data_IF_717492891775
#
_entry.id   IF_717492891775
#
_cell.length_a   1.000
_cell.length_b   1.000
_cell.length_c   1.000
_cell.angle_alpha   90.00
_cell.angle_beta   90.00
_cell.angle_gamma   90.00
#
_symmetry.space_group_name_H-M   'P 1'
#
loop_
_entity.id
_entity.type
_entity.pdbx_description
1 polymer ?
#
# COMPACT_ATOMS: atom_id res chain seq x y z
N UNK A 1 -35.56 8.89 -60.34
CA UNK A 1 -35.55 8.05 -59.40
C UNK A 1 -34.43 7.72 -58.49
N UNK A 2 -34.92 8.33 -57.12
CA UNK A 2 -33.75 8.38 -55.84
C UNK A 2 -34.10 6.76 -55.43
N UNK A 3 -33.26 6.39 -54.66
CA UNK A 3 -33.54 4.99 -54.36
C UNK A 3 -32.52 5.00 -52.72
N UNK A 4 -32.88 4.88 -51.69
CA UNK A 4 -31.71 4.86 -50.59
C UNK A 4 -30.84 3.92 -49.82
N UNK A 5 -30.28 4.16 -49.35
CA UNK A 5 -29.57 3.11 -47.91
C UNK A 5 -28.29 2.64 -48.20
N UNK A 6 -27.19 2.60 -47.64
CA UNK A 6 -27.39 2.43 -46.25
C UNK A 6 -26.15 2.30 -45.77
N UNK A 7 -25.81 3.62 -44.67
CA UNK A 7 -24.54 3.53 -43.71
C UNK A 7 -24.33 2.28 -42.68
N UNK A 8 -22.71 1.77 -43.07
CA UNK A 8 -21.89 1.15 -42.29
C UNK A 8 -21.56 1.90 -41.35
N UNK A 9 -22.02 1.60 -39.96
CA UNK A 9 -21.37 2.10 -38.97
C UNK A 9 -20.08 2.61 -38.84
N UNK A 10 -19.15 3.10 -38.39
CA UNK A 10 -18.15 3.08 -37.95
C UNK A 10 -18.06 3.25 -36.44
N UNK A 11 -18.43 2.56 -35.80
CA UNK A 11 -18.32 2.20 -34.11
C UNK A 11 -17.37 2.82 -33.69
N UNK A 12 -17.12 3.99 -33.51
CA UNK A 12 -16.10 4.81 -32.87
C UNK A 12 -16.40 4.74 -31.42
N UNK A 13 -15.77 3.69 -30.42
CA UNK A 13 -15.86 3.29 -29.33
C UNK A 13 -15.14 4.94 -28.67
N UNK A 14 -16.43 5.70 -28.71
CA UNK A 14 -15.99 6.81 -27.70
C UNK A 14 -17.27 7.51 -27.05
N UNK A 15 -17.61 6.72 -25.64
CA UNK A 15 -18.11 7.41 -24.65
C UNK A 15 -17.41 6.98 -23.21
N UNK A 16 -17.32 8.03 -22.32
CA UNK A 16 -17.29 8.22 -21.03
C UNK A 16 -18.02 7.38 -20.56
N UNK A 17 -18.35 6.29 -20.29
CA UNK A 17 -19.29 5.49 -19.70
C UNK A 17 -18.76 5.30 -17.96
N UNK A 18 -19.68 5.77 -17.05
CA UNK A 18 -19.26 5.04 -15.44
C UNK A 18 -20.29 3.73 -15.94
N UNK A 19 -18.73 2.90 -15.62
CA UNK A 19 -19.28 1.36 -15.79
C UNK A 19 -20.59 0.91 -15.23
N UNK A 20 -21.47 0.91 -15.46
CA UNK A 20 -22.93 -0.02 -15.07
C UNK A 20 -22.39 -0.77 -13.98
N UNK A 21 -23.14 -1.04 -12.72
CA UNK A 21 -22.83 -1.89 -11.86
C UNK A 21 -22.61 -3.43 -12.60
N UNK A 22 -23.79 -3.73 -13.73
CA UNK A 22 -23.48 -5.14 -14.32
C UNK A 22 -22.05 -5.19 -15.28
N UNK A 23 -21.79 -4.20 -15.99
CA UNK A 23 -20.33 -4.12 -16.43
C UNK A 23 -18.81 -4.89 -15.61
N UNK A 24 -19.38 -3.79 -14.51
CA UNK A 24 -17.95 -3.66 -13.45
C UNK A 24 -18.05 -5.59 -13.30
N UNK A 25 -19.29 -6.06 -12.71
CA UNK A 25 -19.30 -7.71 -11.82
C UNK A 25 -18.68 -8.39 -13.38
N UNK A 26 -19.43 -8.64 -14.55
CA UNK A 26 -19.08 -9.17 -15.63
C UNK A 26 -17.78 -9.36 -15.77
N UNK A 27 -16.90 -8.62 -15.98
CA UNK A 27 -15.36 -7.63 -16.08
C UNK A 27 -14.85 -8.76 -14.73
N UNK A 28 -14.98 -8.69 -13.26
CA UNK A 28 -14.06 -9.39 -12.36
C UNK A 28 -14.20 -11.05 -12.75
N UNK A 29 -15.84 -11.21 -13.22
CA UNK A 29 -15.84 -12.40 -13.28
C UNK A 29 -15.02 -12.77 -14.34
N UNK A 30 -14.61 -12.44 -15.59
CA UNK A 30 -13.42 -12.71 -16.40
C UNK A 30 -12.12 -12.28 -15.99
N UNK A 31 -11.89 -11.61 -15.07
CA UNK A 31 -10.58 -11.64 -14.52
C UNK A 31 -10.48 -12.67 -13.13
N UNK A 32 -11.57 -13.49 -12.64
CA UNK A 32 -11.63 -14.68 -11.79
C UNK A 32 -10.74 -15.58 -12.52
N UNK A 33 -11.87 -15.89 -13.71
CA UNK A 33 -11.11 -16.94 -14.56
C UNK A 33 -9.90 -16.91 -14.95
N UNK A 34 -9.16 -15.54 -15.47
CA UNK A 34 -8.11 -15.84 -16.35
C UNK A 34 -7.07 -15.51 -15.24
N UNK A 35 -7.14 -14.81 -14.32
CA UNK A 35 -6.27 -15.37 -12.75
C UNK A 35 -5.86 -16.50 -11.84
N UNK A 36 -7.59 -17.47 -11.90
CA UNK A 36 -7.13 -18.73 -11.19
C UNK A 36 -7.49 -18.42 -9.63
N UNK A 37 -7.21 -18.80 -8.48
CA UNK A 37 -7.16 -19.44 -7.41
C UNK A 37 -5.83 -18.62 -7.05
N UNK A 38 -6.05 -17.46 -6.19
CA UNK A 38 -5.10 -17.12 -6.18
C UNK A 38 -4.86 -16.75 -4.22
N UNK A 39 -4.20 -17.90 -4.01
CA UNK A 39 -4.21 -17.58 -2.28
C UNK A 39 -3.83 -16.71 -1.92
N UNK A 40 -4.41 -15.94 -0.23
CA UNK A 40 -3.97 -14.40 0.01
C UNK A 40 -3.93 -13.58 -0.68
N UNK A 41 -5.26 -13.80 -1.57
CA UNK A 41 -4.96 -12.65 -2.62
C UNK A 41 -6.16 -10.94 -1.87
N UNK A 42 -5.47 -9.93 -2.40
CA UNK A 42 -5.45 -8.90 -1.86
C UNK A 42 -6.07 -8.16 -2.75
N UNK A 43 -7.32 -7.07 -3.07
CA UNK A 43 -8.02 -6.09 -3.79
C UNK A 43 -7.65 -5.07 -3.15
N UNK A 44 -7.19 -3.65 -3.70
CA UNK A 44 -7.15 -2.60 -3.15
C UNK A 44 -8.18 -1.92 -4.23
N UNK A 45 -9.59 -1.84 -3.80
CA UNK A 45 -10.52 -0.68 -4.49
C UNK A 45 -10.48 0.81 -4.13
N UNK A 46 -11.04 1.87 -4.74
CA UNK A 46 -11.40 3.16 -4.39
C UNK A 46 -12.80 2.99 -4.01
N UNK A 47 -12.47 3.85 -2.54
CA UNK A 47 -13.97 4.16 -1.76
C UNK A 47 -15.23 3.86 -3.13
N UNK A 48 -15.89 2.95 -3.39
CA UNK A 48 -17.49 3.34 -4.64
C UNK A 48 -17.77 2.30 -3.82
N UNK A 49 -18.95 1.66 -3.59
CA UNK A 49 -19.71 0.88 -3.09
C UNK A 49 -19.94 -0.08 -4.09
N UNK A 50 -20.31 0.32 -5.30
CA UNK A 50 -20.54 -0.28 -6.19
C UNK A 50 -19.13 -1.26 -6.64
N UNK A 51 -18.11 -0.78 -6.80
CA UNK A 51 -16.88 -2.11 -7.11
C UNK A 51 -16.94 -2.77 -5.78
N UNK A 52 -16.82 -2.08 -4.92
CA UNK A 52 -16.94 -2.88 -3.08
C UNK A 52 -17.75 -3.90 -3.38
N UNK A 53 -19.21 -3.76 -3.50
CA UNK A 53 -20.13 -4.74 -4.12
C UNK A 53 -19.74 -5.97 -4.81
N UNK A 54 -19.54 -5.60 -5.79
CA UNK A 54 -18.85 -6.69 -6.77
C UNK A 54 -17.22 -7.57 -6.54
N UNK A 55 -16.49 -6.96 -6.09
CA UNK A 55 -15.10 -7.45 -5.14
C UNK A 55 -15.89 -8.70 -4.96
N UNK A 56 -16.59 -7.99 -3.30
CA UNK A 56 -17.12 -8.91 -2.22
C UNK A 56 -18.01 -10.30 -3.08
N UNK A 57 -18.74 -10.09 -4.09
CA UNK A 57 -19.53 -10.87 -4.44
C UNK A 57 -18.27 -11.88 -5.55
N UNK A 58 -17.78 -11.59 -6.68
CA UNK A 58 -16.47 -12.28 -6.80
C UNK A 58 -15.56 -12.93 -6.81
N UNK A 59 -14.94 -12.20 -5.64
CA UNK A 59 -13.87 -12.39 -4.57
C UNK A 59 -14.07 -12.81 -3.01
N UNK A 60 -14.98 -13.42 -2.51
CA UNK A 60 -15.06 -13.03 -1.57
C UNK A 60 -13.55 -13.81 -0.19
N UNK A 61 -13.22 -14.57 -0.91
CA UNK A 61 -11.86 -14.86 0.10
C UNK A 61 -11.01 -13.97 -0.26
N UNK A 62 -10.95 -13.57 -0.63
CA UNK A 62 -10.01 -12.38 -0.62
C UNK A 62 -10.05 -10.95 -0.17
N UNK A 63 -8.94 -10.04 0.58
CA UNK A 63 -8.88 -9.49 1.84
C UNK A 63 -9.23 -7.97 0.35
N UNK A 64 -10.25 -7.32 1.13
CA UNK A 64 -10.44 -6.36 0.64
C UNK A 64 -10.16 -4.79 1.04
N UNK A 65 -9.33 -4.13 0.40
CA UNK A 65 -9.12 -3.15 1.57
C UNK A 65 -9.45 -2.06 0.37
N UNK A 66 -9.52 -1.06 1.18
CA UNK A 66 -9.90 0.53 0.76
C UNK A 66 -9.00 1.80 0.59
N UNK A 67 -8.61 1.88 -0.30
CA UNK A 67 -7.92 3.08 -0.86
C UNK A 67 -7.63 4.19 -0.05
N UNK A 68 -6.80 4.39 0.49
CA UNK A 68 -6.72 5.31 2.26
C UNK A 68 -6.73 6.86 1.30
N UNK A 69 -6.30 7.11 0.14
CA UNK A 69 -6.51 8.31 -0.67
C UNK A 69 -7.53 8.97 -0.79
N UNK A 70 -7.97 7.76 -1.12
CA UNK A 70 -9.88 8.18 -1.60
C UNK A 70 -10.59 8.37 -0.40
N UNK A 71 -10.35 7.41 0.69
CA UNK A 71 -11.24 7.63 1.89
C UNK A 71 -10.78 8.95 2.53
N UNK A 72 -9.68 9.44 2.47
CA UNK A 72 -9.78 10.56 2.72
C UNK A 72 -10.05 11.87 2.25
N UNK A 73 -10.03 11.91 1.35
CA UNK A 73 -10.39 12.79 0.76
C UNK A 73 -12.12 12.82 0.87
N UNK A 74 -12.42 12.02 0.82
CA UNK A 74 -14.14 11.89 0.93
C UNK A 74 -14.53 12.42 2.70
N UNK A 75 -13.61 11.93 3.50
CA UNK A 75 -13.91 12.17 4.92
C UNK A 75 -13.81 13.81 4.82
N UNK A 76 -12.58 14.27 4.61
CA UNK A 76 -12.06 15.57 4.47
C UNK A 76 -13.27 16.25 3.52
N UNK A 77 -14.14 16.11 2.85
CA UNK A 77 -14.93 16.97 2.41
C UNK A 77 -16.48 17.25 3.44
N UNK A 78 -16.36 16.15 4.43
CA UNK A 78 -17.49 16.18 5.19
C UNK A 78 -16.94 16.58 6.63
N UNK A 79 -15.41 15.97 7.38
CA UNK A 79 -14.88 17.07 8.48
C UNK A 79 -13.89 17.51 7.81
N UNK A 80 -13.59 18.73 8.10
CA UNK A 80 -12.88 19.45 8.78
C UNK A 80 -11.79 20.32 10.16
N UNK A 81 -10.50 20.27 10.05
CA UNK A 81 -9.69 20.57 10.80
C UNK A 81 -7.89 20.12 11.06
N UNK A 82 -7.92 20.80 11.60
CA UNK A 82 -6.15 20.13 11.85
C UNK A 82 -5.98 19.06 12.82
N UNK A 83 -6.68 18.54 13.82
CA UNK A 83 -6.83 17.04 14.20
C UNK A 83 -7.47 16.16 13.86
N UNK A 84 -7.83 16.51 12.39
CA UNK A 84 -8.63 15.43 11.47
C UNK A 84 -7.48 15.24 11.15
N UNK A 85 -7.03 16.10 9.71
CA UNK A 85 -5.30 16.16 9.28
C UNK A 85 -4.26 15.45 10.03
N UNK A 86 -4.30 16.05 10.95
CA UNK A 86 -2.88 15.62 11.75
C UNK A 86 -3.13 14.17 11.94
N UNK A 87 -4.17 13.38 12.25
CA UNK A 87 -4.55 11.93 13.16
C UNK A 87 -4.55 10.98 12.09
N UNK A 88 -5.51 11.40 10.58
CA UNK A 88 -6.26 10.87 10.25
C UNK A 88 -5.48 9.35 8.87
N UNK A 89 -4.27 10.23 8.97
CA UNK A 89 -3.64 9.74 7.69
C UNK A 89 -2.59 8.60 8.56
N UNK A 90 -1.87 9.54 9.85
CA UNK A 90 -1.26 8.53 10.45
C UNK A 90 -1.98 7.31 11.46
N UNK A 91 -3.34 7.41 11.59
CA UNK A 91 -3.97 6.00 11.64
C UNK A 91 -4.67 5.02 11.02
N UNK A 92 -4.23 5.63 9.46
CA UNK A 92 -4.25 4.93 8.61
C UNK A 92 -2.78 3.40 8.19
N UNK A 93 -1.55 4.50 8.23
CA UNK A 93 -0.34 4.21 8.42
C UNK A 93 0.22 3.70 9.89
N UNK A 94 -1.01 3.35 10.79
CA UNK A 94 0.04 2.72 11.56
C UNK A 94 -0.22 1.23 11.79
N UNK A 95 1.33 0.42 12.27
CA UNK A 95 0.94 -0.48 12.14
C UNK A 95 0.09 -1.51 13.21
N UNK A 96 0.02 -0.97 14.32
CA UNK A 96 -0.58 -1.72 15.73
C UNK A 96 -1.72 -1.06 16.32
N UNK A 97 -2.47 -1.65 16.71
CA UNK A 97 -3.73 -1.24 17.11
C UNK A 97 -4.13 -0.73 18.33
N UNK A 98 -3.05 -0.44 18.83
CA UNK A 98 -3.17 0.55 19.86
C UNK A 98 -2.36 2.04 19.17
N UNK A 99 -1.58 1.95 18.54
CA UNK A 99 -1.61 3.19 17.89
C UNK A 99 -2.22 3.69 17.21
N UNK A 100 -3.25 2.97 16.21
CA UNK A 100 -4.38 3.30 15.50
C UNK A 100 -5.26 4.12 16.37
N UNK A 101 -5.74 3.30 17.61
CA UNK A 101 -6.90 3.43 18.56
C UNK A 101 -6.72 5.16 19.26
N UNK A 102 -5.13 5.26 19.55
CA UNK A 102 -4.61 6.26 19.81
C UNK A 102 -4.83 7.53 19.18
N UNK A 103 -4.94 7.56 17.76
CA UNK A 103 -5.14 8.64 16.92
C UNK A 103 -6.61 8.93 16.50
N UNK A 104 -7.13 7.18 16.43
CA UNK A 104 -8.73 7.60 16.42
C UNK A 104 -9.46 8.33 17.88
N UNK A 105 -8.74 7.66 18.85
CA UNK A 105 -9.41 8.63 20.15
C UNK A 105 -9.22 10.44 19.83
N UNK A 106 -8.48 10.60 19.65
CA UNK A 106 -8.51 12.12 19.20
C UNK A 106 -9.13 12.30 18.51
N UNK A 107 -9.33 11.88 17.13
CA UNK A 107 -10.77 12.94 16.30
C UNK A 107 -11.77 12.56 16.94
N UNK A 108 -12.26 11.16 17.42
CA UNK A 108 -13.77 11.20 17.99
C UNK A 108 -13.79 12.32 19.13
N UNK A 109 -12.61 12.29 20.29
CA UNK A 109 -12.99 13.87 20.94
C UNK A 109 -13.03 15.09 20.83
N UNK A 110 -12.46 15.02 19.30
CA UNK A 110 -12.72 16.32 18.57
C UNK A 110 -14.18 16.59 17.70
N UNK A 111 -14.19 15.57 16.71
CA UNK A 111 -15.70 15.55 16.27
C UNK A 111 -16.20 13.74 16.38
N UNK A 112 -17.37 13.71 17.70
CA UNK A 112 -17.56 12.43 17.75
C UNK A 112 -18.34 11.87 16.52
N UNK A 113 -19.03 12.23 15.71
CA UNK A 113 -19.87 11.69 14.78
C UNK A 113 -18.87 11.21 13.63
N UNK A 114 -17.63 11.24 13.48
CA UNK A 114 -16.60 10.79 12.38
C UNK A 114 -16.49 9.22 12.55
N UNK A 115 -16.82 8.65 13.59
CA UNK A 115 -16.58 7.20 14.08
C UNK A 115 -17.83 6.60 13.14
N UNK A 116 -18.98 7.34 13.37
CA UNK A 116 -20.46 6.59 12.65
C UNK A 116 -20.25 6.58 11.40
N UNK A 117 -19.70 7.57 10.74
CA UNK A 117 -19.28 8.26 9.54
C UNK A 117 -18.87 7.35 8.74
N UNK A 118 -17.24 6.88 9.20
CA UNK A 118 -16.18 5.59 8.97
C UNK A 118 -17.16 4.22 8.91
N UNK A 119 -17.65 3.74 9.83
CA UNK A 119 -18.46 2.62 9.54
C UNK A 119 -19.61 2.54 8.72
N UNK A 120 -20.35 3.52 8.66
CA UNK A 120 -21.33 3.74 7.89
C UNK A 120 -21.05 3.61 6.15
N UNK A 121 -19.72 4.23 5.87
CA UNK A 121 -19.10 4.80 4.86
C UNK A 121 -17.96 3.86 4.12
N UNK A 122 -17.34 3.65 4.88
CA UNK A 122 -16.27 2.91 4.97
C UNK A 122 -15.88 1.97 5.45
N UNK A 123 -16.26 0.58 5.71
CA UNK A 123 -16.59 -0.78 6.52
C UNK A 123 -15.65 -1.84 5.59
N UNK A 124 -14.63 -1.32 4.97
CA UNK A 124 -13.42 -2.33 4.48
C UNK A 124 -12.30 -1.87 5.11
N UNK A 125 -11.20 -2.83 5.10
CA UNK A 125 -9.41 -2.68 5.81
C UNK A 125 -9.06 -1.50 4.72
N UNK A 126 -9.35 -0.08 5.66
CA UNK A 126 -8.19 1.03 5.16
C UNK A 126 -7.17 1.38 5.70
N UNK A 127 -6.69 0.40 7.02
CA UNK A 127 -5.77 0.95 7.77
C UNK A 127 -4.61 0.04 8.12
N UNK A 128 -3.42 -0.24 7.75
CA UNK A 128 -2.29 -1.25 8.04
C UNK A 128 -2.31 -1.99 9.42
N UNK A 129 -2.85 -1.63 10.37
CA UNK A 129 -3.03 -2.34 11.52
C UNK A 129 -3.99 -3.56 11.76
N UNK A 130 -5.07 -3.43 10.27
CA UNK A 130 -5.57 -4.56 10.44
C UNK A 130 -5.67 -5.51 9.25
N UNK A 131 -4.47 -4.95 8.13
CA UNK A 131 -3.91 -5.72 7.20
C UNK A 131 -3.46 -7.40 7.88
N UNK A 132 -3.51 -8.32 6.91
CA UNK A 132 -3.00 -9.60 6.99
C UNK A 132 -1.56 -9.46 6.85
N UNK A 133 -0.81 -10.43 7.86
CA UNK A 133 0.34 -10.77 7.52
C UNK A 133 0.66 -12.04 6.73
N UNK A 134 -0.18 -12.45 5.84
CA UNK A 134 -0.22 -13.25 4.76
C UNK A 134 0.34 -12.65 3.47
N UNK A 135 -0.01 -11.53 3.41
CA UNK A 135 0.19 -10.12 2.14
C UNK A 135 0.83 -9.45 2.60
N UNK A 136 2.28 -9.02 2.02
CA UNK A 136 3.00 -8.58 1.99
C UNK A 136 3.34 -7.04 1.70
N UNK A 137 2.22 -6.02 1.90
CA UNK A 137 1.85 -4.54 0.86
C UNK A 137 1.87 -3.70 1.74
N UNK A 138 3.03 -2.74 1.31
CA UNK A 138 2.89 -1.54 1.99
C UNK A 138 2.12 -0.13 1.63
N UNK A 139 1.39 -1.02 0.44
CA UNK A 139 0.11 0.29 -0.30
C UNK A 139 -0.61 0.46 0.29
N UNK A 140 -1.30 1.57 0.86
CA UNK A 140 -2.34 2.06 1.52
C UNK A 140 -3.34 3.01 0.38
N UNK A 141 -2.35 3.29 -1.01
CA UNK A 141 -3.16 3.79 -1.80
C UNK A 141 -2.96 3.33 -2.97
N UNK A 142 -4.05 3.71 -4.07
CA UNK A 142 -4.05 2.81 -5.51
C UNK A 142 -3.34 3.69 -6.53
N UNK A 143 -1.79 4.49 -5.52
CA UNK A 143 -1.13 5.08 -7.02
C UNK A 143 -0.35 4.36 -7.97
N UNK A 144 -0.52 3.18 -7.55
CA UNK A 144 0.18 2.43 -8.48
C UNK A 144 -0.70 2.11 -9.98
N UNK A 145 -1.89 2.28 -9.86
CA UNK A 145 -3.02 1.75 -10.42
C UNK A 145 -3.41 3.33 -10.70
N UNK A 146 -2.85 4.57 -10.58
CA UNK A 146 -3.58 6.00 -11.37
C UNK A 146 -1.86 6.27 -11.85
N UNK A 147 -0.79 5.68 -11.63
CA UNK A 147 0.50 6.02 -12.40
C UNK A 147 0.17 4.89 -13.56
N UNK A 148 -0.16 3.48 -13.51
CA UNK A 148 -0.50 3.12 -14.97
C UNK A 148 -1.58 3.36 -15.57
N UNK A 149 -2.74 3.76 -14.98
CA UNK A 149 -3.72 4.52 -16.02
C UNK A 149 -2.90 5.96 -16.44
N UNK A 150 -2.22 6.21 -16.02
CA UNK A 150 -1.61 7.80 -16.36
C UNK A 150 -0.82 7.29 -17.72
N UNK A 151 0.15 6.63 -17.90
CA UNK A 151 0.44 6.07 -18.54
C UNK A 151 0.55 5.50 -19.91
N UNK A 152 -1.19 4.43 -19.50
CA UNK A 152 -2.12 4.28 -20.90
C UNK A 152 -3.19 5.53 -21.08
N UNK A 153 -2.95 6.05 -20.65
CA UNK A 153 -4.06 7.65 -21.22
C UNK A 153 -3.99 7.79 -22.53
N UNK A 154 -2.95 8.14 -22.89
CA UNK A 154 -2.32 8.26 -24.41
C UNK A 154 -3.10 7.11 -25.31
N UNK A 155 -3.52 5.38 -24.75
CA UNK A 155 -3.40 4.63 -25.91
C UNK A 155 -4.78 4.11 -25.85
N UNK A 156 -5.90 5.08 -25.17
CA UNK A 156 -7.46 4.67 -24.57
C UNK A 156 -8.38 4.98 -26.16
N UNK A 157 -7.62 5.57 -27.25
CA UNK A 157 -8.48 5.70 -28.20
C UNK A 157 -7.77 4.60 -29.34
N UNK A 158 -7.12 3.76 -29.12
CA UNK A 158 -6.77 2.67 -29.53
C UNK A 158 -7.79 1.04 -29.74
N UNK A 159 -7.64 0.28 -31.26
CA UNK A 159 -8.30 -0.92 -31.25
C UNK A 159 -7.41 -1.81 -29.91
N UNK A 160 -8.56 -2.44 -29.25
CA UNK A 160 -8.02 -3.43 -28.65
C UNK A 160 -7.29 -4.52 -28.75
N UNK A 161 -6.63 -4.63 -30.10
CA UNK A 161 -5.51 -5.69 -30.22
C UNK A 161 -4.29 -4.59 -29.96
N UNK A 162 -4.46 -3.44 -30.74
CA UNK A 162 -3.51 -2.29 -30.60
C UNK A 162 -2.99 -1.75 -28.73
N UNK A 163 -4.32 -1.27 -28.63
CA UNK A 163 -3.62 -1.13 -26.82
C UNK A 163 -3.11 -2.30 -26.06
N UNK A 164 -3.61 -3.78 -26.28
CA UNK A 164 -2.53 -4.51 -25.56
C UNK A 164 -1.54 -4.84 -26.07
N UNK A 165 -1.01 -4.39 -27.65
CA UNK A 165 0.25 -4.37 -27.86
C UNK A 165 1.18 -3.55 -27.07
N UNK A 166 0.91 -2.30 -27.31
CA UNK A 166 1.03 -1.31 -26.53
C UNK A 166 1.32 -1.39 -25.32
N UNK A 167 0.29 -1.82 -24.34
CA UNK A 167 1.09 -2.13 -22.73
C UNK A 167 2.01 -3.26 -23.07
N UNK A 168 1.87 -4.47 -23.65
CA UNK A 168 2.96 -5.57 -23.98
C UNK A 168 4.13 -4.92 -24.28
N UNK A 169 4.61 -3.46 -25.01
CA UNK A 169 5.69 -2.70 -25.51
C UNK A 169 6.00 -1.92 -24.02
N UNK A 170 5.08 -1.47 -23.68
CA UNK A 170 5.40 -0.35 -22.20
C UNK A 170 6.03 -1.48 -21.33
N UNK A 171 5.64 -2.53 -20.77
CA UNK A 171 5.79 -3.46 -19.75
C UNK A 171 7.39 -4.15 -20.33
N UNK A 172 7.66 -4.23 -20.99
CA UNK A 172 9.00 -5.27 -21.87
C UNK A 172 10.41 -3.70 -21.69
N UNK A 173 9.78 -2.21 -22.29
CA UNK A 173 10.67 -1.14 -22.30
C UNK A 173 10.94 -0.80 -20.91
N UNK A 174 9.65 -1.39 -19.94
CA UNK A 174 10.23 -0.52 -18.21
C UNK A 174 10.81 -1.81 -17.65
N UNK A 175 10.61 -3.00 -18.06
CA UNK A 175 11.50 -4.43 -17.66
C UNK A 175 12.82 -3.95 -17.81
N UNK A 176 13.19 -3.95 -19.30
CA UNK A 176 14.43 -3.48 -19.91
C UNK A 176 15.25 -2.31 -18.70
N UNK A 177 14.43 -0.55 -19.32
CA UNK A 177 15.06 0.42 -18.35
C UNK A 177 15.48 -0.05 -16.82
N UNK A 178 14.53 -0.97 -16.37
CA UNK A 178 15.03 -1.48 -14.78
C UNK A 178 15.84 -2.14 -14.73
N UNK A 179 16.18 -3.37 -15.73
CA UNK A 179 17.48 -3.95 -15.76
C UNK A 179 19.04 -3.57 -15.67
N UNK A 180 18.76 -2.41 -16.88
CA UNK A 180 19.89 -1.64 -17.52
C UNK A 180 20.31 -0.71 -15.71
N UNK A 181 19.37 -0.41 -15.55
CA UNK A 181 19.61 0.74 -14.04
C UNK A 181 20.49 -0.03 -12.86
N UNK A 182 19.42 -1.46 -12.79
CA UNK A 182 19.61 -2.45 -11.80
C UNK A 182 21.34 -2.77 -12.07
N UNK A 183 21.79 -3.24 -12.89
CA UNK A 183 23.31 -3.69 -13.66
C UNK A 183 23.92 -2.59 -12.94
N UNK A 184 23.78 -1.54 -12.70
CA UNK A 184 24.67 -0.75 -12.70
C UNK A 184 25.37 -0.61 -11.18
N UNK A 185 24.31 -1.71 -10.26
CA UNK A 185 24.48 -1.58 -9.03
C UNK A 185 25.32 -2.25 -8.57
N UNK A 186 26.38 -1.66 -7.47
CA UNK A 186 27.26 -2.77 -7.37
C UNK A 186 26.58 -3.98 -5.94
N UNK A 187 25.90 -3.24 -5.08
CA UNK A 187 25.95 -3.76 -3.86
C UNK A 187 24.58 -3.99 -3.71
N UNK A 188 23.93 -5.09 -4.49
CA UNK A 188 22.34 -5.35 -4.78
C UNK A 188 21.38 -5.07 -3.84
N UNK A 189 21.42 -3.82 -3.00
CA UNK A 189 20.59 -2.93 -2.70
C UNK A 189 20.20 -1.56 -3.24
N UNK A 190 18.90 -1.17 -3.82
CA UNK A 190 18.44 0.05 -3.92
C UNK A 190 18.94 1.26 -3.72
N UNK A 191 19.60 2.13 -3.76
CA UNK A 191 20.11 3.43 -3.69
C UNK A 191 18.88 3.84 -2.71
N UNK A 192 17.61 4.21 -3.27
CA UNK A 192 16.88 4.60 -2.56
C UNK A 192 15.97 3.80 -1.45
N UNK A 193 16.45 2.78 -1.13
CA UNK A 193 15.93 1.97 0.26
C UNK A 193 17.27 2.45 1.32
N UNK A 194 18.56 2.45 0.65
CA UNK A 194 19.30 2.70 1.50
C UNK A 194 19.37 4.33 1.87
N UNK A 195 18.97 5.25 1.07
CA UNK A 195 18.52 6.18 1.48
C UNK A 195 17.53 6.38 2.62
N UNK A 196 16.52 5.80 2.33
CA UNK A 196 15.18 5.77 3.01
C UNK A 196 15.98 4.88 4.51
N UNK A 197 16.35 3.98 4.58
CA UNK A 197 17.08 3.25 6.07
C UNK A 197 17.55 4.40 6.40
N UNK A 198 18.61 5.18 5.44
CA UNK A 198 19.50 6.54 6.79
C UNK A 198 18.27 7.01 6.96
N UNK A 199 17.48 7.51 6.23
CA UNK A 199 16.54 8.30 7.24
C UNK A 199 16.15 8.63 8.06
N UNK A 200 15.63 6.80 7.95
CA UNK A 200 14.79 6.36 9.12
C UNK A 200 15.71 5.90 10.48
N UNK A 201 17.15 5.50 10.25
CA UNK A 201 18.29 5.69 11.45
C UNK A 201 18.70 6.92 12.01
N UNK A 202 18.68 7.74 11.41
CA UNK A 202 18.84 9.33 11.48
C UNK A 202 17.91 9.86 12.52
N UNK A 203 16.42 9.74 12.10
CA UNK A 203 15.36 9.98 12.52
C UNK A 203 14.61 9.99 13.81
N UNK A 204 15.27 8.01 14.41
CA UNK A 204 14.77 7.77 15.32
C UNK A 204 15.43 7.98 16.34
N UNK A 205 14.33 8.68 17.66
CA UNK A 205 15.22 8.65 18.83
C UNK A 205 15.20 7.75 19.90
N UNK A 206 16.04 6.73 19.97
CA UNK A 206 16.38 5.72 20.70
C UNK A 206 16.56 6.38 21.90
N UNK A 207 15.37 6.05 22.93
CA UNK A 207 15.45 5.55 24.61
C UNK A 207 16.67 5.11 25.01
N UNK A 208 16.15 4.08 24.68
CA UNK A 208 16.63 2.66 25.54
C UNK A 208 16.94 1.19 24.49
N UNK A 209 17.90 0.94 24.81
CA UNK A 209 18.00 -1.35 24.29
C UNK A 209 18.33 -1.65 25.04
N UNK A 210 17.89 -2.83 25.45
CA UNK A 210 17.64 -4.14 26.22
C UNK A 210 17.55 -5.10 25.67
N UNK A 211 18.96 -6.24 25.41
CA UNK A 211 19.45 -7.01 24.61
C UNK A 211 19.46 -8.02 25.43
N UNK A 212 18.27 -8.91 24.98
CA UNK A 212 17.87 -10.58 25.24
C UNK A 212 18.62 -11.74 25.13
N UNK A 213 18.72 -12.06 23.70
CA UNK A 213 19.63 -13.15 23.07
C UNK A 213 20.49 -12.04 22.29
N UNK A 214 21.51 -13.20 21.36
CA UNK A 214 22.09 -12.18 20.18
C UNK A 214 21.15 -11.84 18.93
N UNK A 215 19.96 -12.23 18.93
CA UNK A 215 19.17 -11.98 18.02
C UNK A 215 17.51 -11.45 18.47
N UNK A 216 17.95 -10.82 19.57
CA UNK A 216 16.77 -10.83 20.38
C UNK A 216 17.12 -9.57 20.72
N UNK A 217 15.82 -8.37 21.00
CA UNK A 217 16.34 -6.87 21.72
C UNK A 217 14.69 -6.56 22.13
N UNK A 218 14.81 -5.55 22.88
CA UNK A 218 13.74 -4.75 23.18
C UNK A 218 14.44 -3.04 23.11
N UNK A 219 13.55 -2.48 22.24
CA UNK A 219 14.11 -0.87 21.67
C UNK A 219 12.62 -0.30 22.22
N UNK A 220 13.46 0.73 23.13
CA UNK A 220 12.65 2.14 23.52
C UNK A 220 12.67 3.34 22.31
N UNK A 221 11.76 3.48 21.93
CA UNK A 221 12.03 4.82 20.82
C UNK A 221 10.75 5.79 21.53
N UNK A 222 11.29 6.83 21.59
CA UNK A 222 10.21 7.93 21.53
C UNK A 222 9.63 8.40 20.16
N UNK A 223 8.24 8.32 19.73
CA UNK A 223 7.67 8.69 18.69
C UNK A 223 7.78 10.43 18.15
N UNK A 224 7.33 10.51 17.09
CA UNK A 224 6.93 11.76 16.84
C UNK A 224 6.02 12.90 18.00
N UNK A 225 4.88 12.45 18.27
CA UNK A 225 4.00 12.54 19.39
C UNK A 225 4.67 12.40 21.02
N UNK A 226 6.08 12.28 20.85
CA UNK A 226 6.70 12.24 22.34
C UNK A 226 5.90 11.25 23.38
N UNK A 227 5.57 10.13 23.09
CA UNK A 227 5.29 8.52 23.15
C UNK A 227 6.64 7.91 23.43
N UNK A 228 6.60 7.12 24.59
CA UNK A 228 7.31 5.95 24.89
C UNK A 228 6.94 4.70 24.38
N UNK A 229 7.44 4.01 23.20
CA UNK A 229 6.91 2.67 22.68
C UNK A 229 8.22 1.95 23.33
N UNK A 230 7.71 1.17 23.47
CA UNK A 230 8.87 -0.54 23.57
C UNK A 230 8.81 -1.30 22.40
N UNK A 231 9.30 -1.59 21.18
CA UNK A 231 9.44 -2.44 20.51
C UNK A 231 10.14 -4.26 20.79
N UNK A 232 9.80 -4.87 20.77
CA UNK A 232 10.65 -6.09 20.60
C UNK A 232 10.92 -6.63 19.19
N UNK A 233 12.40 -7.14 19.07
CA UNK A 233 12.87 -7.43 17.53
C UNK A 233 13.31 -8.36 18.13
N UNK A 234 12.83 -9.46 16.93
CA UNK A 234 13.29 -10.96 16.51
C UNK A 234 14.07 -11.01 15.17
N UNK A 235 15.48 -10.81 15.11
CA UNK A 235 16.12 -11.42 13.96
C UNK A 235 16.23 -12.15 13.10
N UNK A 236 16.06 -13.60 14.18
CA UNK A 236 16.09 -14.63 13.23
C UNK A 236 14.54 -15.15 12.90
N UNK A 237 13.87 -15.17 13.64
CA UNK A 237 12.18 -15.47 12.91
C UNK A 237 11.64 -14.43 12.24
N UNK A 238 12.25 -13.16 12.11
CA UNK A 238 11.63 -11.83 11.37
C UNK A 238 10.31 -11.25 12.02
N UNK A 239 10.47 -11.24 13.40
CA UNK A 239 9.37 -10.72 13.85
C UNK A 239 9.53 -9.53 14.76
N UNK A 240 9.02 -8.72 14.64
CA UNK A 240 8.62 -7.63 15.98
C UNK A 240 7.02 -7.23 16.21
N UNK A 241 7.05 -6.96 17.45
CA UNK A 241 5.63 -6.11 18.15
C UNK A 241 5.29 -4.89 17.29
N UNK A 242 5.89 -4.18 16.33
CA UNK A 242 5.46 -3.47 15.66
C UNK A 242 4.74 -3.51 14.73
N UNK A 243 4.94 -4.75 13.77
CA UNK A 243 4.28 -5.32 12.71
C UNK A 243 4.82 -4.98 11.34
N UNK A 244 5.89 -4.34 11.75
CA UNK A 244 6.58 -4.11 10.44
C UNK A 244 6.77 -4.82 9.40
N UNK A 245 7.47 -5.77 9.91
CA UNK A 245 8.26 -7.00 9.16
C UNK A 245 7.55 -7.80 8.75
N UNK A 246 5.94 -8.48 9.53
CA UNK A 246 5.11 -9.05 9.12
C UNK A 246 4.48 -8.29 7.79
N UNK A 247 3.79 -7.12 7.66
CA UNK A 247 3.04 -6.51 6.78
C UNK A 247 3.78 -6.28 5.73
N UNK A 248 4.88 -6.37 5.53
CA UNK A 248 5.90 -5.44 4.51
C UNK A 248 7.13 -6.52 3.80
N UNK A 249 6.91 -6.26 2.47
CA UNK A 249 7.86 -6.85 2.05
C UNK A 249 9.65 -6.57 2.31
N UNK A 250 10.16 -6.49 3.07
CA UNK A 250 11.20 -6.68 3.62
C UNK A 250 11.99 -5.43 4.35
N UNK A 251 13.02 -5.53 4.97
CA UNK A 251 14.15 -4.76 5.64
C UNK A 251 13.79 -3.35 6.21
N UNK A 252 12.89 -2.24 5.80
CA UNK A 252 12.70 -1.21 6.81
C UNK A 252 13.43 -0.85 7.90
N UNK A 253 12.51 -1.89 8.78
CA UNK A 253 12.76 -1.71 10.07
C UNK A 253 13.63 -2.41 10.98
N UNK A 254 13.78 -3.47 10.14
CA UNK A 254 14.99 -4.81 10.70
C UNK A 254 16.19 -3.94 10.67
N UNK A 255 16.49 -3.36 9.43
CA UNK A 255 17.68 -2.58 9.07
C UNK A 255 18.16 -1.93 9.95
N UNK A 256 16.97 -1.12 10.36
CA UNK A 256 17.30 0.36 11.33
C UNK A 256 17.61 0.11 12.86
N UNK A 257 16.60 -1.10 13.31
CA UNK A 257 16.66 -1.73 14.46
C UNK A 257 18.34 -2.60 14.55
N UNK A 258 18.64 -3.24 13.24
CA UNK A 258 19.67 -4.53 12.93
C UNK A 258 20.84 -3.08 13.42
N UNK A 259 21.00 -1.75 12.24
CA UNK A 259 21.80 -0.72 12.63
C UNK A 259 22.23 -0.10 14.40
N UNK A 260 20.91 -0.13 14.94
CA UNK A 260 20.72 0.17 16.04
C UNK A 260 21.41 -0.87 16.96
N UNK A 261 20.96 -1.99 16.78
CA UNK A 261 21.61 -3.24 17.84
C UNK A 261 23.32 -3.16 17.52
N UNK A 262 23.61 -2.94 16.39
CA UNK A 262 24.80 -2.92 15.54
C UNK A 262 25.77 -1.57 16.77
N UNK A 263 24.92 -0.72 16.42
CA UNK A 263 25.64 0.39 16.76
C UNK A 263 25.50 0.58 18.61
N UNK A 264 24.84 0.22 19.27
CA UNK A 264 24.92 -0.34 21.08
C UNK A 264 26.04 -1.54 21.35
N UNK A 265 26.13 -2.05 20.41
CA UNK A 265 26.60 -3.59 20.94
C UNK A 265 28.38 -3.60 20.51
N UNK A 266 28.44 -2.30 19.10
CA UNK A 266 29.79 -2.11 19.28
C UNK A 266 30.25 -1.07 19.04
N UNK A 267 31.10 -0.46 19.76
CA UNK A 267 31.40 1.30 19.80
C UNK A 267 32.75 0.99 18.60
N UNK A 268 32.11 0.14 17.83
CA UNK A 268 33.89 -0.54 16.07
C UNK A 268 32.60 -0.76 15.48
N UNK A 269 32.60 0.12 13.89
CA UNK A 269 32.96 -0.41 12.26
C UNK A 269 31.69 -1.70 12.20
N UNK A 270 30.77 -0.60 11.29
CA UNK A 270 31.04 -1.23 9.77
C UNK A 270 30.70 -2.86 9.72
N UNK A 271 29.24 -3.41 8.98
CA UNK A 271 29.61 -4.27 7.77
C UNK A 271 29.23 -5.38 8.37
N UNK A 272 28.25 -5.98 8.74
CA UNK A 272 28.09 -7.29 7.82
C UNK A 272 26.57 -7.63 7.63
N UNK A 273 25.99 -6.62 6.26
CA UNK A 273 24.93 -7.40 5.56
C UNK A 273 25.45 -8.28 4.87
N UNK A 274 26.09 -9.07 4.39
CA UNK A 274 25.89 -10.12 3.16
C UNK A 274 24.87 -11.20 3.30
N UNK A 275 23.80 -10.82 2.23
CA UNK A 275 23.45 -12.60 1.93
C UNK A 275 22.57 -12.85 2.61
N UNK A 276 21.23 -12.98 2.98
CA UNK A 276 20.77 -14.10 3.00
C UNK A 276 19.51 -13.86 1.81
N UNK A 277 19.36 -14.66 0.70
CA UNK A 277 18.92 -15.08 0.00
C UNK A 277 17.15 -14.79 -0.05
#
# INVERSE_FOLDING_TARGET
>A
MADPTEDASEERYGSRSSASMSSIHAWLQQLRKAIGGVPNLVICTDACKGLETAVGAVFPEAENRECMRHLYQNFLKKYSGDVITEHLYPAAKSYTFGMWQWHMKKIFEFEPRTIDYLEQHHNRIWRRSAFSENSKCDYLTNNVSESFNAQIKKFKGLLLHELVDRIRELIMETRYRRKMVGMQWADGILPNVIKDLNLISNNVKVVKVAVCDVDVAEVTILDDWHNHRRETVDLQNHNCSCRQWQCLNGYTFSLAVLNLIVLNITNELLVKISMVS
#
